data_IF_436789825263
#
_entry.id   IF_436789825263
#
_cell.length_a   1.000
_cell.length_b   1.000
_cell.length_c   1.000
_cell.angle_alpha   90.00
_cell.angle_beta   90.00
_cell.angle_gamma   90.00
#
_symmetry.space_group_name_H-M   'P 1'
#
loop_
_entity.id
_entity.type
_entity.pdbx_description
1 polymer ?
#
# COMPACT_ATOMS: atom_id res chain seq x y z
N UNK A 1 -0.65 -0.99 -19.93
CA UNK A 1 1.06 -0.01 -20.08
C UNK A 1 1.57 -1.15 -19.25
N UNK A 2 2.73 -1.39 -19.17
CA UNK A 2 2.96 -1.94 -18.21
C UNK A 2 4.23 -1.16 -16.87
N UNK A 3 3.83 -1.21 -15.97
CA UNK A 3 5.12 -0.64 -14.87
C UNK A 3 5.92 -1.62 -15.06
N UNK A 4 7.12 -0.71 -15.50
CA UNK A 4 8.22 -1.51 -15.06
C UNK A 4 8.92 -0.71 -13.85
N UNK A 5 9.10 -1.60 -12.91
CA UNK A 5 10.02 -1.57 -11.72
C UNK A 5 11.38 -1.23 -12.11
N UNK A 6 11.90 0.15 -11.54
CA UNK A 6 13.35 0.82 -11.46
C UNK A 6 14.10 0.33 -10.76
N UNK A 7 14.60 -1.12 -11.13
CA UNK A 7 15.38 -2.23 -11.09
C UNK A 7 15.28 -3.60 -11.74
N UNK A 8 15.36 -3.32 -12.84
CA UNK A 8 15.67 -4.76 -13.82
C UNK A 8 16.86 -5.41 -13.24
N UNK A 9 16.65 -6.25 -11.96
CA UNK A 9 18.06 -7.31 -11.58
C UNK A 9 17.97 -8.48 -12.04
N UNK A 10 18.16 -8.02 -13.48
CA UNK A 10 18.45 -9.81 -14.53
C UNK A 10 19.43 -10.61 -13.73
N UNK A 11 19.36 -11.13 -12.42
CA UNK A 11 20.16 -12.11 -12.32
C UNK A 11 19.74 -12.88 -11.58
N UNK A 12 19.20 -14.43 -12.68
CA UNK A 12 18.57 -15.69 -11.72
C UNK A 12 19.49 -16.37 -10.78
N UNK A 13 19.58 -16.00 -9.59
CA UNK A 13 20.08 -16.83 -8.60
C UNK A 13 19.46 -17.98 -8.41
N UNK A 14 20.11 -18.61 -9.09
CA UNK A 14 19.96 -20.36 -8.07
C UNK A 14 21.24 -20.32 -7.21
N UNK A 15 20.38 -20.30 -5.58
CA UNK A 15 20.85 -20.16 -4.62
C UNK A 15 20.01 -21.08 -4.03
N UNK A 16 20.06 -22.47 -3.90
CA UNK A 16 19.70 -23.54 -2.78
C UNK A 16 20.41 -22.28 -1.68
N UNK A 17 19.43 -21.75 -1.03
CA UNK A 17 20.19 -21.35 0.83
C UNK A 17 20.31 -19.70 0.94
N UNK A 18 19.49 -18.74 -0.08
CA UNK A 18 19.54 -17.47 0.42
C UNK A 18 18.51 -17.66 1.48
N UNK A 19 18.83 -16.92 2.01
CA UNK A 19 17.93 -16.21 3.54
C UNK A 19 16.92 -15.80 3.07
N UNK A 20 15.83 -16.19 3.38
CA UNK A 20 13.91 -15.61 2.59
C UNK A 20 13.81 -14.12 3.07
N UNK A 21 14.20 -13.22 2.08
CA UNK A 21 13.86 -11.90 2.03
C UNK A 21 12.48 -11.60 2.56
N UNK A 22 12.74 -11.08 3.77
CA UNK A 22 11.24 -11.15 4.71
C UNK A 22 10.62 -9.52 3.86
N UNK A 23 9.08 -10.13 3.49
CA UNK A 23 8.60 -8.81 2.48
C UNK A 23 7.80 -7.88 2.88
N UNK A 24 7.85 -6.86 2.94
CA UNK A 24 7.00 -5.61 3.59
C UNK A 24 5.74 -5.78 3.05
N UNK A 25 5.40 -5.89 1.09
CA UNK A 25 4.65 -5.89 0.61
C UNK A 25 4.55 -6.86 -0.43
N UNK A 26 4.07 -7.80 -0.63
CA UNK A 26 3.89 -8.70 -1.91
C UNK A 26 2.72 -8.28 -2.66
N UNK A 27 2.53 -8.12 -4.06
CA UNK A 27 1.48 -8.45 -4.80
C UNK A 27 1.45 -9.42 -6.19
N UNK A 28 0.93 -10.07 -6.07
CA UNK A 28 1.05 -11.69 -7.20
C UNK A 28 -0.15 -11.23 -8.35
N UNK A 29 0.10 -10.90 -9.65
CA UNK A 29 -1.02 -11.07 -10.49
C UNK A 29 -1.90 -10.06 -10.31
N UNK A 30 -1.65 -8.75 -9.92
CA UNK A 30 -3.01 -7.93 -9.06
C UNK A 30 -3.43 -7.33 -10.38
N UNK A 31 -5.13 -7.50 -9.97
CA UNK A 31 -5.52 -6.64 -11.19
C UNK A 31 -6.62 -6.13 -10.51
N UNK A 32 -6.82 -5.21 -10.91
CA UNK A 32 -7.90 -3.64 -10.62
C UNK A 32 -8.67 -3.16 -12.44
N UNK A 33 -10.05 -3.83 -12.36
CA UNK A 33 -11.07 -3.09 -13.79
C UNK A 33 -12.16 -2.40 -12.78
N UNK A 34 -12.28 -1.15 -13.36
CA UNK A 34 -13.60 -0.48 -12.65
C UNK A 34 -14.34 -1.11 -13.74
N UNK A 35 -15.93 -1.24 -13.01
CA UNK A 35 -16.33 -1.23 -14.19
C UNK A 35 -17.03 -0.27 -15.06
N UNK A 36 -18.05 -0.44 -16.27
CA UNK A 36 -18.36 0.60 -17.21
C UNK A 36 -19.52 1.34 -16.31
N UNK A 37 -19.48 2.68 -17.05
CA UNK A 37 -20.47 3.79 -15.87
C UNK A 37 -21.24 4.03 -17.31
N UNK A 38 -22.45 4.80 -17.22
CA UNK A 38 -22.90 5.53 -18.36
C UNK A 38 -22.29 6.29 -18.94
N UNK A 39 -21.30 6.88 -18.38
CA UNK A 39 -20.21 7.76 -19.33
C UNK A 39 -19.18 7.46 -19.68
N UNK A 40 -18.66 6.60 -19.24
CA UNK A 40 -17.29 5.86 -19.72
C UNK A 40 -17.13 4.11 -19.38
N UNK A 41 -16.80 3.89 -20.47
CA UNK A 41 -16.16 2.21 -20.83
C UNK A 41 -15.54 1.49 -19.29
N UNK A 42 -15.39 0.37 -19.46
CA UNK A 42 -14.73 -0.58 -18.08
C UNK A 42 -12.98 -0.13 -18.35
N UNK A 43 -12.55 0.09 -17.47
CA UNK A 43 -11.17 0.57 -17.38
C UNK A 43 -10.23 -0.01 -16.37
N UNK A 44 -9.38 -0.82 -16.90
CA UNK A 44 -8.29 -1.80 -16.35
C UNK A 44 -7.60 -0.68 -15.79
N UNK A 45 -7.11 -0.67 -14.48
CA UNK A 45 -6.27 0.28 -14.04
C UNK A 45 -4.91 -0.52 -13.54
N UNK A 46 -4.85 -1.79 -12.77
CA UNK A 46 -3.76 -2.83 -12.90
C UNK A 46 -4.27 -3.92 -13.54
N UNK A 47 -2.79 -4.24 -14.33
CA UNK A 47 -3.11 -5.20 -15.07
C UNK A 47 -2.19 -6.42 -14.88
N UNK A 48 -2.42 -7.53 -13.97
CA UNK A 48 -1.47 -8.46 -13.13
C UNK A 48 -0.10 -8.01 -13.29
N UNK A 49 -0.66 -7.12 -12.26
CA UNK A 49 1.13 -6.73 -11.59
C UNK A 49 1.39 -7.26 -10.48
N UNK A 50 2.71 -7.93 -10.77
CA UNK A 50 3.26 -8.20 -9.34
C UNK A 50 4.74 -7.35 -9.31
N UNK A 51 4.53 -7.38 -7.48
CA UNK A 51 5.24 -6.32 -6.72
C UNK A 51 5.80 -6.86 -5.31
N UNK A 52 7.03 -6.53 -5.17
CA UNK A 52 7.73 -6.91 -3.85
C UNK A 52 8.47 -5.96 -3.24
N UNK A 53 8.22 -5.62 -1.77
CA UNK A 53 8.63 -4.57 -1.22
C UNK A 53 9.19 -5.25 -0.39
N UNK A 54 11.13 -5.22 -0.37
CA UNK A 54 11.54 -5.68 0.95
C UNK A 54 11.54 -4.90 2.13
N UNK A 55 11.58 -5.76 3.34
CA UNK A 55 11.62 -4.76 4.37
C UNK A 55 12.92 -4.11 4.60
N UNK A 56 12.61 -3.33 5.74
CA UNK A 56 13.58 -1.66 5.66
C UNK A 56 14.21 -1.66 4.63
N UNK A 57 13.30 -1.52 3.39
CA UNK A 57 13.75 -0.62 1.92
C UNK A 57 12.85 0.42 1.83
N UNK A 58 13.54 1.50 0.54
CA UNK A 58 12.74 3.02 0.21
C UNK A 58 12.14 2.16 -1.02
N UNK A 59 11.15 2.36 -1.38
CA UNK A 59 10.82 2.10 -2.65
C UNK A 59 9.78 2.88 -3.21
N UNK A 60 10.50 3.11 -4.17
CA UNK A 60 9.93 3.82 -5.46
C UNK A 60 8.97 3.51 -6.45
N UNK A 61 7.46 4.30 -6.22
CA UNK A 61 6.65 3.66 -7.11
C UNK A 61 6.16 5.12 -8.27
N UNK A 62 6.39 4.74 -9.46
CA UNK A 62 7.17 5.62 -10.33
C UNK A 62 6.28 5.37 -12.16
N UNK A 63 5.67 6.88 -12.49
CA UNK A 63 5.37 6.37 -14.03
C UNK A 63 4.07 7.66 -13.60
N UNK A 64 3.55 7.56 -15.23
CA UNK A 64 2.64 8.99 -15.94
C UNK A 64 1.28 8.79 -15.09
N UNK A 65 0.45 9.94 -14.92
CA UNK A 65 -0.60 9.98 -14.74
C UNK A 65 -1.85 8.84 -15.02
N UNK A 66 -2.34 8.27 -14.23
CA UNK A 66 -3.24 7.41 -14.81
C UNK A 66 -2.50 5.91 -14.82
N UNK A 67 -1.36 5.95 -14.51
CA UNK A 67 -0.22 4.75 -14.59
C UNK A 67 -0.81 3.54 -13.08
N UNK A 68 -1.99 3.39 -12.76
CA UNK A 68 -2.49 2.70 -11.20
C UNK A 68 -1.88 3.19 -10.30
N UNK A 69 -1.23 4.07 -9.93
CA UNK A 69 -0.25 4.26 -8.68
C UNK A 69 -0.92 4.63 -7.12
N UNK A 70 -1.88 5.22 -7.61
CA UNK A 70 -2.86 5.39 -6.56
C UNK A 70 -3.72 4.52 -6.31
N UNK A 71 -4.29 3.74 -7.55
CA UNK A 71 -5.40 2.35 -7.12
C UNK A 71 -4.41 1.48 -6.43
N UNK A 72 -3.08 1.23 -7.01
CA UNK A 72 -2.73 0.73 -5.93
C UNK A 72 -2.42 0.88 -4.36
N UNK A 73 -2.22 1.84 -4.19
CA UNK A 73 -1.87 2.41 -2.89
C UNK A 73 -3.11 2.73 -2.30
N UNK A 74 -4.64 2.55 -2.72
CA UNK A 74 -6.04 2.58 -2.18
C UNK A 74 -6.10 1.01 -1.96
N UNK A 75 -5.81 -0.05 -2.93
CA UNK A 75 -5.99 -1.37 -2.40
C UNK A 75 -5.35 -1.77 -1.15
N UNK A 76 -3.80 -1.58 -1.01
CA UNK A 76 -3.25 -1.61 0.13
C UNK A 76 -3.87 -0.89 1.48
N UNK A 77 -4.15 0.23 0.92
CA UNK A 77 -5.08 1.23 2.40
C UNK A 77 -6.08 0.37 2.87
N UNK A 78 -6.81 -0.66 1.75
CA UNK A 78 -7.93 -0.98 2.00
C UNK A 78 -9.73 -0.04 1.11
N UNK A 79 -9.14 0.67 0.71
CA UNK A 79 -9.92 2.00 0.04
C UNK A 79 -10.34 1.28 -1.05
N UNK A 80 -10.22 0.77 -1.15
CA UNK A 80 -10.35 -0.21 -3.28
C UNK A 80 -10.17 -1.41 -3.00
N UNK A 81 -11.05 -2.24 -3.76
CA UNK A 81 -11.10 -3.75 -3.40
C UNK A 81 -10.67 -4.07 -4.72
N UNK A 82 -9.09 -5.06 -5.10
CA UNK A 82 -9.41 -5.36 -5.84
C UNK A 82 -10.29 -6.08 -6.64
N UNK A 83 -10.04 -6.92 -8.26
CA UNK A 83 -10.55 -7.28 -8.91
C UNK A 83 -10.11 -8.74 -8.92
N UNK A 84 -8.69 -9.46 -9.10
CA UNK A 84 -8.13 -10.63 -8.94
C UNK A 84 -6.64 -10.22 -8.28
N UNK A 85 -5.90 -11.43 -8.22
CA UNK A 85 -4.28 -11.70 -7.83
C UNK A 85 -4.67 -11.94 -6.20
N UNK A 86 -3.59 -11.62 -5.64
CA UNK A 86 -2.95 -11.63 -4.60
C UNK A 86 -2.68 -10.67 -3.70
N UNK A 87 -2.70 -10.25 -2.76
CA UNK A 87 -1.68 -8.84 -1.71
C UNK A 87 -1.81 -9.45 -0.53
N UNK A 88 -0.57 -9.31 0.05
CA UNK A 88 -0.08 -8.97 1.43
C UNK A 88 0.81 -8.13 2.33
N UNK A 89 0.62 -8.01 3.38
CA UNK A 89 1.26 -6.83 4.20
C UNK A 89 1.54 -7.26 5.23
N UNK A 90 3.03 -7.24 5.31
CA UNK A 90 3.96 -8.20 6.34
C UNK A 90 3.46 -9.92 6.74
N UNK A 91 3.16 -10.32 5.16
CA UNK A 91 2.76 -11.76 5.55
C UNK A 91 1.39 -11.75 5.80
N UNK A 92 0.66 -10.61 5.79
CA UNK A 92 -0.63 -10.98 6.20
C UNK A 92 -1.81 -10.47 4.94
N UNK A 93 -2.46 -11.44 4.09
CA UNK A 93 -3.63 -11.35 3.46
C UNK A 93 -4.20 -10.07 3.38
N UNK A 94 -4.53 -9.28 2.69
CA UNK A 94 -5.42 -8.24 2.54
C UNK A 94 -7.11 -8.74 2.51
N UNK A 95 -7.28 -10.17 1.91
CA UNK A 95 -8.61 -10.33 1.82
C UNK A 95 -8.88 -11.16 3.09
N UNK A 96 -8.25 -12.46 3.96
CA UNK A 96 -9.05 -12.82 4.66
C UNK A 96 -8.80 -12.58 6.19
N UNK A 97 -7.40 -11.25 6.51
CA UNK A 97 -6.98 -10.82 7.54
C UNK A 97 -6.74 -9.35 7.17
N UNK A 98 -8.22 -8.37 6.37
CA UNK A 98 -8.17 -7.40 6.22
C UNK A 98 -7.55 -6.15 7.87
N UNK A 99 -8.45 -6.29 8.54
CA UNK A 99 -7.89 -5.65 10.05
C UNK A 99 -6.22 -5.86 10.10
N UNK A 100 -6.01 -6.56 10.19
CA UNK A 100 -4.50 -6.80 10.27
C UNK A 100 -3.36 -5.93 9.48
N UNK A 101 -3.61 -6.74 8.07
CA UNK A 101 -3.06 -6.28 7.18
C UNK A 101 -3.05 -4.28 7.44
N UNK A 102 -4.43 -4.13 7.21
CA UNK A 102 -4.14 -2.25 7.73
C UNK A 102 -4.00 -1.88 9.22
N UNK A 103 -3.74 -2.42 10.11
CA UNK A 103 -3.15 -2.04 11.38
C UNK A 103 -1.36 -2.10 11.11
N UNK A 104 -0.97 -3.08 10.20
CA UNK A 104 0.10 -3.26 9.99
C UNK A 104 0.69 -1.42 8.69
N UNK A 105 -0.19 -0.63 8.10
CA UNK A 105 0.58 -0.13 7.10
C UNK A 105 0.42 1.64 7.71
N UNK A 106 0.86 2.52 7.52
CA UNK A 106 0.37 4.33 7.53
C UNK A 106 -0.09 4.27 6.07
N UNK A 107 -0.60 5.20 6.17
CA UNK A 107 -1.05 6.04 5.07
C UNK A 107 -1.19 7.29 4.84
N UNK A 108 -0.15 8.80 4.18
CA UNK A 108 -0.29 9.58 4.35
C UNK A 108 -0.71 10.36 2.87
N UNK A 109 -2.18 10.63 2.86
CA UNK A 109 -2.44 11.33 1.46
C UNK A 109 -1.52 12.00 1.13
N UNK A 110 -2.16 12.23 -0.12
CA UNK A 110 -0.82 13.80 -0.83
C UNK A 110 -1.51 14.73 -0.81
N UNK A 111 -3.43 15.05 -0.61
CA UNK A 111 -3.53 16.27 0.05
C UNK A 111 -3.45 16.35 1.54
N UNK A 112 -3.33 17.73 2.11
CA UNK A 112 -2.67 17.95 3.04
C UNK A 112 -4.49 18.18 3.77
N UNK A 113 -5.02 16.90 4.69
CA UNK A 113 -6.10 16.98 5.82
C UNK A 113 -5.45 17.61 6.89
N UNK A 114 -5.10 18.43 6.69
CA UNK A 114 -4.85 19.28 7.96
C UNK A 114 -6.16 20.17 8.35
N UNK A 115 -6.60 19.52 9.19
CA UNK A 115 -7.94 20.13 10.22
C UNK A 115 -7.94 21.59 11.07
N UNK A 116 -8.18 22.60 9.95
CA UNK A 116 -8.00 23.73 11.17
C UNK A 116 -8.35 24.29 12.30
N UNK A 117 -9.24 23.11 13.32
CA UNK A 117 -9.41 23.36 14.45
C UNK A 117 -8.30 22.63 15.16
N UNK A 118 -7.53 21.51 14.76
CA UNK A 118 -6.67 21.22 15.47
C UNK A 118 -4.72 21.59 15.08
N UNK A 119 -4.74 21.51 16.36
CA UNK A 119 -2.69 21.62 16.16
C UNK A 119 -2.39 20.17 15.62
N UNK A 120 -0.88 19.93 14.60
CA UNK A 120 -0.51 19.19 14.48
C UNK A 120 -0.28 17.84 15.52
N UNK A 121 -0.11 18.32 17.11
CA UNK A 121 -0.48 17.10 18.29
C UNK A 121 -1.67 16.59 18.49
N UNK A 122 -2.71 17.53 18.62
CA UNK A 122 -3.86 17.13 19.01
C UNK A 122 -4.17 16.15 17.77
N UNK A 123 -4.11 16.38 16.19
CA UNK A 123 -4.32 15.19 15.22
C UNK A 123 -3.54 14.46 15.46
N UNK A 124 -2.12 14.37 15.76
CA UNK A 124 -1.75 12.73 15.82
C UNK A 124 -2.50 11.97 16.97
N UNK A 125 -2.50 12.86 18.06
CA UNK A 125 -3.03 11.81 19.27
C UNK A 125 -4.37 11.69 18.64
N UNK A 126 -5.56 12.23 18.15
CA UNK A 126 -7.04 11.68 17.92
C UNK A 126 -6.50 10.57 16.53
N UNK A 127 -5.42 10.58 15.65
CA UNK A 127 -4.95 9.21 14.86
C UNK A 127 -4.26 8.55 15.68
N UNK A 128 -3.69 8.30 16.09
CA UNK A 128 -3.27 7.24 17.60
C UNK A 128 -4.33 6.28 18.07
N UNK A 129 -5.34 7.49 19.02
CA UNK A 129 -6.43 6.71 19.55
C UNK A 129 -7.23 5.78 18.41
N UNK A 130 -7.50 6.18 16.96
CA UNK A 130 -8.04 5.45 16.10
C UNK A 130 -7.12 4.55 15.93
N UNK A 131 -5.98 4.12 16.19
CA UNK A 131 -5.29 3.08 15.99
C UNK A 131 -5.14 2.36 17.18
N UNK A 132 -6.15 2.65 18.58
CA UNK A 132 -6.05 1.77 19.48
C UNK A 132 -4.64 2.17 20.39
N UNK A 133 -4.18 3.07 19.99
CA UNK A 133 -2.57 3.16 20.89
C UNK A 133 -3.27 3.75 22.69
N UNK A 134 -2.96 3.38 23.49
CA UNK A 134 -3.46 3.62 24.89
C UNK A 134 -2.80 5.05 25.53
N UNK A 135 -3.85 6.19 25.79
CA UNK A 135 -3.65 7.51 26.17
C UNK A 135 -2.40 7.52 26.46
N UNK A 136 -1.67 7.01 27.89
CA UNK A 136 -0.29 7.10 28.17
C UNK A 136 0.59 7.14 27.33
N UNK A 137 0.58 6.43 25.65
CA UNK A 137 1.44 6.43 25.44
C UNK A 137 1.28 7.10 24.18
N UNK A 138 0.41 7.76 24.11
CA UNK A 138 0.14 8.73 22.83
C UNK A 138 0.91 10.06 22.95
N UNK A 139 2.39 10.10 24.19
CA UNK A 139 2.77 11.74 24.26
C UNK A 139 4.37 11.16 23.27
N UNK A 140 4.14 11.85 22.11
CA UNK A 140 5.59 12.31 21.14
C UNK A 140 6.19 12.87 22.24
N UNK A 141 7.33 12.73 22.64
CA UNK A 141 8.32 13.60 22.71
C UNK A 141 9.16 13.75 21.66
N UNK A 142 8.47 13.25 20.45
CA UNK A 142 8.88 13.49 19.23
C UNK A 142 8.13 14.69 18.17
N UNK A 143 8.99 15.69 18.58
CA UNK A 143 9.08 17.06 18.04
C UNK A 143 10.26 17.97 18.55
#
# INVERSE_FOLDING_TARGET
MKIEPFASFTGTPVLDNAPSVELAIEARGLVKTYPATRATGAKTALDHIDLAVPRGSIFGLLGPNGAGKSTFINILAGLTQKTAGTVSIWGRDIDSRPRDARAAIGVVPQELAADVFFTPRESLEVQAGLYGVPKAERQTDAL
#
